data_IF_803366500003
#
_entry.id   IF_803366500003
#
_cell.length_a   1.000
_cell.length_b   1.000
_cell.length_c   1.000
_cell.angle_alpha   90.00
_cell.angle_beta   90.00
_cell.angle_gamma   90.00
#
_symmetry.space_group_name_H-M   'P 1'
#
loop_
_entity.id
_entity.type
_entity.pdbx_description
1 polymer ?
#
# COMPACT_ATOMS: atom_id res chain seq x y z
N UNK A 1 -12.69 -2.16 21.40
CA UNK A 1 -13.60 -1.25 20.96
C UNK A 1 -14.96 -0.63 21.29
N UNK A 2 -15.88 -1.89 21.67
CA UNK A 2 -17.44 -1.56 22.05
C UNK A 2 -17.38 -0.59 23.38
N UNK A 3 -16.39 -1.42 24.41
CA UNK A 3 -16.41 -1.28 25.75
C UNK A 3 -15.93 0.32 25.94
N UNK A 4 -14.74 0.65 25.00
CA UNK A 4 -13.72 1.64 25.06
C UNK A 4 -14.55 2.97 24.58
N UNK A 5 -15.56 2.52 23.50
CA UNK A 5 -16.23 3.57 23.07
C UNK A 5 -17.49 4.55 24.11
N UNK A 6 -18.14 3.40 24.62
CA UNK A 6 -19.12 3.60 25.85
C UNK A 6 -18.57 4.41 27.10
N UNK A 7 -17.38 4.30 27.23
CA UNK A 7 -16.26 5.05 28.18
C UNK A 7 -16.42 6.13 27.45
N UNK A 8 -15.84 6.62 26.39
CA UNK A 8 -15.27 7.72 25.87
C UNK A 8 -16.65 8.41 25.15
N UNK A 9 -17.53 8.11 25.77
CA UNK A 9 -19.11 8.60 25.27
C UNK A 9 -19.19 9.35 26.52
N UNK A 10 -18.97 8.43 28.03
CA UNK A 10 -19.59 8.95 29.20
C UNK A 10 -17.90 9.87 29.38
N UNK A 11 -17.07 10.14 28.40
CA UNK A 11 -15.86 10.89 28.85
C UNK A 11 -16.37 12.61 28.34
N UNK A 12 -17.35 12.42 27.34
CA UNK A 12 -18.20 13.33 26.64
C UNK A 12 -17.85 13.39 25.06
N UNK A 13 -17.26 12.60 24.71
CA UNK A 13 -17.09 13.15 23.26
C UNK A 13 -18.24 12.59 22.18
N UNK A 14 -18.70 13.61 21.39
CA UNK A 14 -19.75 12.95 20.54
C UNK A 14 -19.92 12.00 20.06
N UNK A 15 -21.32 11.39 19.58
CA UNK A 15 -21.76 10.62 18.95
C UNK A 15 -21.07 10.35 17.45
N UNK A 16 -20.52 11.79 16.67
CA UNK A 16 -20.17 11.98 15.56
C UNK A 16 -18.68 11.33 15.39
N UNK A 17 -17.70 12.14 16.45
CA UNK A 17 -16.35 11.57 16.66
C UNK A 17 -16.35 9.84 16.73
N UNK A 18 -16.97 9.49 17.88
CA UNK A 18 -16.99 7.73 18.74
C UNK A 18 -17.29 6.93 16.78
N UNK A 19 -18.52 7.09 16.39
CA UNK A 19 -18.99 6.79 14.56
C UNK A 19 -17.73 7.10 13.41
N UNK A 20 -17.41 8.09 13.83
CA UNK A 20 -16.10 7.94 12.78
C UNK A 20 -15.01 7.00 13.39
N UNK A 21 -14.54 7.24 14.47
CA UNK A 21 -13.67 6.58 15.40
C UNK A 21 -13.70 5.35 14.54
N UNK A 22 -15.14 4.39 15.45
CA UNK A 22 -15.26 2.98 14.88
C UNK A 22 -14.97 2.79 13.45
N UNK A 23 -16.05 3.28 12.41
CA UNK A 23 -15.76 3.16 11.10
C UNK A 23 -14.18 3.19 10.79
N UNK A 24 -13.44 3.91 11.52
CA UNK A 24 -11.95 4.02 10.87
C UNK A 24 -11.10 2.79 11.27
N UNK A 25 -11.67 2.47 12.79
CA UNK A 25 -10.84 1.45 12.91
C UNK A 25 -11.30 -0.08 12.62
N UNK A 26 -12.61 0.00 12.07
CA UNK A 26 -13.75 -1.33 11.52
C UNK A 26 -12.41 -1.21 9.73
N UNK A 27 -12.59 -0.09 9.18
CA UNK A 27 -11.70 0.27 7.65
C UNK A 27 -10.65 -0.27 7.79
N UNK A 28 -9.68 -0.14 8.80
CA UNK A 28 -8.23 -0.65 9.03
C UNK A 28 -7.92 -2.05 8.87
N UNK A 29 -9.26 -2.57 10.21
CA UNK A 29 -8.98 -4.08 10.62
C UNK A 29 -9.22 -4.84 8.78
N UNK A 30 -10.73 -4.25 7.97
CA UNK A 30 -10.68 -4.91 6.93
C UNK A 30 -10.02 -4.49 5.99
N UNK A 31 -9.12 -3.70 5.84
CA UNK A 31 -7.59 -3.44 4.89
C UNK A 31 -6.83 -4.40 5.60
N UNK A 32 -6.22 -4.64 6.55
CA UNK A 32 -5.39 -5.51 7.34
C UNK A 32 -5.53 -6.92 6.53
N UNK A 33 -6.79 -7.39 6.11
CA UNK A 33 -7.50 -8.53 6.24
C UNK A 33 -7.22 -8.63 4.73
N UNK A 34 -7.56 -7.73 3.99
CA UNK A 34 -7.30 -8.10 2.40
C UNK A 34 -6.24 -7.72 2.42
N UNK A 35 -5.14 -6.93 2.34
CA UNK A 35 -3.81 -7.46 2.58
C UNK A 35 -3.47 -9.12 2.82
N UNK A 36 -3.75 -9.22 3.59
CA UNK A 36 -3.06 -10.75 3.96
C UNK A 36 -3.91 -12.01 3.06
N UNK A 37 -4.99 -11.34 2.84
CA UNK A 37 -5.88 -12.37 2.03
C UNK A 37 -5.78 -12.23 0.55
N UNK A 38 -5.67 -11.23 -0.10
CA UNK A 38 -5.53 -11.01 -1.54
C UNK A 38 -4.12 -10.43 -2.06
N UNK A 39 -3.91 -9.22 -1.47
CA UNK A 39 -2.88 -8.44 -2.42
C UNK A 39 -1.24 -9.55 -2.02
N UNK A 40 -0.49 -10.13 -1.12
CA UNK A 40 0.03 -10.63 -0.67
C UNK A 40 0.20 -11.73 -2.08
N UNK A 41 -0.81 -12.46 -1.97
CA UNK A 41 -0.82 -13.48 -2.65
C UNK A 41 -1.12 -13.25 -4.03
N UNK A 42 -1.50 -11.70 -4.63
CA UNK A 42 -1.66 -11.61 -6.19
C UNK A 42 -0.31 -11.08 -6.43
N UNK A 43 0.88 -10.15 -5.22
CA UNK A 43 2.05 -9.71 -5.35
C UNK A 43 2.77 -11.05 -6.24
N UNK A 44 2.88 -12.41 -5.09
CA UNK A 44 3.73 -13.44 -5.41
C UNK A 44 3.59 -14.11 -7.01
N UNK A 45 1.99 -13.88 -6.93
CA UNK A 45 1.27 -14.40 -8.30
C UNK A 45 1.85 -13.92 -9.45
N UNK A 46 1.54 -12.31 -9.28
CA UNK A 46 2.02 -11.36 -10.35
C UNK A 46 3.54 -11.48 -11.01
N UNK A 47 4.75 -11.41 -9.95
CA UNK A 47 5.65 -12.30 -10.24
C UNK A 47 5.92 -13.47 -10.67
N UNK A 48 5.37 -14.28 -9.98
CA UNK A 48 5.98 -15.81 -10.79
C UNK A 48 5.04 -15.67 -11.96
N UNK A 49 4.04 -15.27 -12.34
CA UNK A 49 3.59 -15.20 -13.75
C UNK A 49 4.65 -14.30 -14.95
N UNK A 50 5.30 -13.94 -14.02
CA UNK A 50 6.08 -12.77 -14.95
C UNK A 50 7.72 -13.97 -15.12
N UNK A 51 8.42 -14.57 -14.10
CA UNK A 51 9.29 -15.28 -14.26
C UNK A 51 9.62 -16.68 -15.17
N UNK A 52 8.14 -17.18 -14.59
CA UNK A 52 7.82 -18.77 -15.19
C UNK A 52 7.78 -18.59 -16.70
N UNK A 53 7.36 -17.11 -17.58
CA UNK A 53 7.58 -17.61 -19.09
C UNK A 53 8.74 -16.47 -19.18
N UNK A 54 9.65 -16.72 -18.45
CA UNK A 54 11.28 -16.61 -18.92
C UNK A 54 11.57 -17.46 -20.28
N UNK A 55 11.27 -19.40 -19.42
CA UNK A 55 11.52 -20.12 -20.32
C UNK A 55 11.01 -19.92 -21.81
N UNK A 56 9.44 -19.67 -21.91
CA UNK A 56 8.62 -19.70 -22.55
C UNK A 56 9.40 -18.25 -24.07
N UNK A 57 9.96 -17.62 -23.29
CA UNK A 57 10.51 -16.25 -24.19
C UNK A 57 11.72 -16.36 -24.75
N UNK A 58 12.97 -17.16 -24.01
CA UNK A 58 13.80 -18.02 -24.35
C UNK A 58 13.44 -18.78 -25.61
N UNK A 59 12.74 -19.94 -25.49
CA UNK A 59 11.96 -20.90 -26.24
C UNK A 59 11.60 -20.07 -27.90
N UNK A 60 10.61 -18.75 -27.52
CA UNK A 60 10.16 -17.98 -29.16
C UNK A 60 11.13 -17.07 -29.79
N UNK A 61 12.14 -16.85 -28.80
CA UNK A 61 13.18 -15.87 -29.42
C UNK A 61 14.14 -16.88 -30.04
N UNK A 62 14.48 -18.31 -29.36
CA UNK A 62 15.27 -19.06 -30.42
C UNK A 62 15.14 -19.43 -31.87
N UNK A 63 13.14 -19.63 -31.66
CA UNK A 63 12.39 -20.15 -32.86
C UNK A 63 12.63 -19.09 -33.73
N UNK A 64 12.36 -17.72 -33.81
CA UNK A 64 12.44 -16.72 -34.36
C UNK A 64 13.73 -16.18 -34.83
N UNK A 65 14.40 -16.42 -34.34
CA UNK A 65 16.14 -16.53 -34.97
C UNK A 65 16.26 -17.77 -36.12
N UNK A 66 15.61 -19.14 -35.74
CA UNK A 66 16.01 -19.90 -36.85
C UNK A 66 14.91 -19.69 -37.68
N UNK A 67 13.96 -19.32 -37.86
CA UNK A 67 12.88 -19.08 -38.77
C UNK A 67 13.46 -17.68 -39.89
N UNK A 68 14.13 -16.62 -38.78
CA UNK A 68 14.79 -15.81 -39.94
C UNK A 68 16.08 -16.03 -40.67
N UNK A 69 16.96 -17.46 -40.09
CA UNK A 69 17.56 -17.83 -41.03
C UNK A 69 17.63 -18.33 -42.18
N UNK A 70 16.24 -19.13 -42.06
CA UNK A 70 15.59 -20.31 -42.66
C UNK A 70 15.04 -19.06 -43.85
N UNK A 71 14.14 -17.86 -43.56
CA UNK A 71 14.11 -17.17 -44.46
C UNK A 71 12.47 -16.99 -44.86
N UNK A 72 12.04 -17.71 -43.38
CA UNK A 72 10.08 -18.05 -43.12
C UNK A 72 9.45 -17.07 -42.67
N UNK A 73 9.63 -15.78 -43.38
CA UNK A 73 8.41 -14.79 -43.09
C UNK A 73 7.32 -14.82 -42.40
N UNK A 74 5.64 -15.79 -43.19
CA UNK A 74 5.20 -15.72 -42.22
C UNK A 74 5.29 -16.51 -40.65
N UNK A 75 6.20 -17.24 -41.07
CA UNK A 75 6.62 -17.94 -39.23
C UNK A 75 7.18 -17.00 -38.31
N UNK A 76 7.93 -16.33 -38.84
CA UNK A 76 8.68 -15.21 -38.20
C UNK A 76 7.70 -14.16 -37.66
N UNK A 77 6.86 -13.79 -38.41
CA UNK A 77 5.82 -12.85 -37.86
C UNK A 77 4.39 -13.20 -37.01
N UNK A 78 3.97 -14.56 -36.85
CA UNK A 78 3.39 -15.46 -36.02
C UNK A 78 3.88 -15.56 -34.62
N UNK A 79 5.25 -15.74 -34.64
CA UNK A 79 5.77 -15.87 -33.18
C UNK A 79 6.40 -14.84 -33.26
N UNK A 80 6.41 -13.56 -33.91
CA UNK A 80 6.45 -12.21 -33.11
C UNK A 80 5.17 -11.65 -32.47
N UNK A 81 4.00 -12.40 -32.85
CA UNK A 81 3.14 -11.58 -32.92
C UNK A 81 2.24 -12.56 -31.55
N UNK A 82 3.00 -13.95 -31.44
CA UNK A 82 2.36 -14.59 -30.46
C UNK A 82 3.38 -14.02 -28.93
N UNK A 83 4.67 -13.48 -29.03
CA UNK A 83 5.70 -13.25 -27.96
C UNK A 83 5.04 -12.15 -27.71
N UNK A 84 4.46 -10.72 -28.47
CA UNK A 84 3.72 -9.23 -28.68
C UNK A 84 2.40 -9.47 -27.43
N UNK A 85 1.62 -10.96 -27.69
CA UNK A 85 0.69 -11.15 -27.18
C UNK A 85 0.71 -11.61 -25.19
N UNK A 86 1.34 -12.52 -25.38
CA UNK A 86 1.94 -13.19 -23.96
C UNK A 86 2.34 -11.77 -23.55
N UNK A 87 3.31 -11.04 -23.97
CA UNK A 87 3.60 -9.76 -23.25
C UNK A 87 2.49 -8.82 -22.95
N UNK A 88 2.32 -8.29 -23.81
CA UNK A 88 0.90 -7.55 -23.13
C UNK A 88 0.17 -8.32 -22.28
N UNK A 89 -0.52 -8.96 -22.20
CA UNK A 89 -1.48 -10.32 -21.12
C UNK A 89 -0.68 -9.69 -19.81
N UNK A 90 0.36 -9.98 -19.69
CA UNK A 90 1.44 -9.71 -18.27
C UNK A 90 1.93 -8.74 -17.72
N UNK A 91 1.75 -7.39 -18.81
CA UNK A 91 2.09 -6.38 -18.56
C UNK A 91 0.51 -5.44 -17.93
N UNK A 92 -0.49 -5.82 -18.76
CA UNK A 92 -1.71 -5.65 -17.92
C UNK A 92 -1.86 -6.49 -16.42
N UNK A 93 -1.81 -7.36 -16.69
CA UNK A 93 -2.10 -8.28 -15.35
C UNK A 93 -1.31 -6.96 -14.22
N UNK A 94 -0.04 -6.90 -14.08
CA UNK A 94 0.92 -6.09 -13.16
C UNK A 94 0.37 -4.37 -13.25
N UNK A 95 0.04 -3.92 -14.42
CA UNK A 95 -0.84 -2.96 -14.40
C UNK A 95 -1.62 -3.28 -13.14
N UNK A 96 -2.76 -3.92 -13.61
CA UNK A 96 -4.03 -3.76 -12.97
C UNK A 96 -3.41 -3.86 -11.44
N UNK A 97 -2.94 -4.96 -11.44
CA UNK A 97 -1.75 -5.46 -10.16
C UNK A 97 -1.28 -4.09 -9.25
N UNK A 98 -0.82 -2.89 -9.77
CA UNK A 98 -0.02 -1.97 -9.41
C UNK A 98 -1.47 -0.22 -9.09
N UNK A 99 -2.35 -0.32 -9.77
CA UNK A 99 -3.67 -0.13 -10.18
C UNK A 99 -4.34 -0.14 -8.40
N UNK A 100 -4.53 -1.71 -8.13
CA UNK A 100 -5.31 -1.88 -7.29
C UNK A 100 -4.34 -1.71 -5.76
N UNK A 101 -3.33 -1.55 -5.98
CA UNK A 101 -2.23 -1.14 -4.86
C UNK A 101 -2.49 0.12 -4.19
N UNK A 102 -2.50 0.93 -5.02
CA UNK A 102 -2.29 2.35 -5.37
C UNK A 102 -4.02 2.57 -4.45
N UNK A 103 -4.95 2.49 -5.15
CA UNK A 103 -6.23 2.51 -4.52
C UNK A 103 -6.35 2.19 -3.08
N UNK A 104 -5.24 0.96 -2.64
CA UNK A 104 -5.52 0.56 -1.43
C UNK A 104 -4.51 1.64 -0.37
N UNK A 105 -2.94 2.12 -0.56
CA UNK A 105 -2.66 3.23 -0.03
C UNK A 105 -3.20 4.36 0.08
N UNK A 106 -3.93 5.19 -0.95
CA UNK A 106 -4.59 6.48 -1.31
C UNK A 106 -6.07 6.30 -0.11
N UNK A 107 -6.63 5.11 0.17
CA UNK A 107 -7.64 5.03 1.11
C UNK A 107 -6.83 5.04 2.68
N UNK A 108 -5.73 4.02 2.63
CA UNK A 108 -4.86 4.37 3.83
C UNK A 108 -4.45 5.45 4.48
N UNK A 109 -4.07 6.55 3.53
CA UNK A 109 -3.94 8.12 3.71
C UNK A 109 -5.26 8.42 4.75
N UNK A 110 -6.23 8.63 3.64
CA UNK A 110 -7.64 8.82 4.04
C UNK A 110 -7.72 8.64 5.37
N UNK A 111 -7.86 7.05 5.89
CA UNK A 111 -7.99 6.64 6.88
C UNK A 111 -7.23 7.16 8.21
N UNK A 112 -5.97 7.12 7.91
CA UNK A 112 -5.02 7.59 8.97
C UNK A 112 -5.87 9.38 9.03
N UNK A 113 -6.03 10.17 8.13
CA UNK A 113 -6.26 11.41 8.22
C UNK A 113 -7.46 11.52 9.10
N UNK A 114 -8.82 10.82 8.97
CA UNK A 114 -9.78 10.66 9.87
C UNK A 114 -9.59 10.35 11.59
N UNK A 115 -8.77 9.75 11.34
CA UNK A 115 -8.16 9.62 12.76
C UNK A 115 -7.15 10.64 13.13
N UNK A 116 -6.34 11.52 12.46
CA UNK A 116 -5.60 12.91 13.02
C UNK A 116 -6.89 13.58 13.12
N UNK A 117 -8.22 13.66 12.41
CA UNK A 117 -9.06 14.87 12.74
C UNK A 117 -9.39 14.12 13.87
N UNK A 118 -10.46 12.97 14.57
CA UNK A 118 -11.04 12.31 15.42
C UNK A 118 -9.78 12.57 16.77
N UNK A 119 -8.50 12.49 16.84
CA UNK A 119 -7.53 12.69 17.72
C UNK A 119 -7.94 13.90 18.57
N UNK A 120 -8.63 15.57 17.79
CA UNK A 120 -8.50 16.79 18.04
C UNK A 120 -9.48 16.91 19.56
N UNK A 121 -10.93 16.28 18.98
CA UNK A 121 -12.01 16.12 20.09
C UNK A 121 -11.27 15.16 21.29
N UNK A 122 -11.02 14.43 21.13
CA UNK A 122 -9.89 13.66 22.41
C UNK A 122 -9.23 14.33 22.89
N UNK A 123 -8.05 14.98 22.34
CA UNK A 123 -7.35 15.57 23.08
C UNK A 123 -7.98 16.76 24.06
N UNK A 124 -8.87 17.68 23.19
CA UNK A 124 -9.40 19.14 23.58
C UNK A 124 -9.99 18.65 25.01
N UNK A 125 -10.59 16.98 25.06
CA UNK A 125 -11.49 16.13 26.26
C UNK A 125 -10.81 16.06 27.41
N UNK A 126 -9.22 15.47 27.21
CA UNK A 126 -8.15 15.30 27.94
C UNK A 126 -7.75 16.40 28.82
N UNK A 127 -7.86 17.80 28.31
CA UNK A 127 -7.04 18.68 28.53
C UNK A 127 -8.48 19.52 29.48
N UNK A 128 -9.48 19.34 29.23
CA UNK A 128 -10.44 19.70 30.14
C UNK A 128 -10.65 18.94 31.29
N UNK A 129 -10.27 17.75 31.15
CA UNK A 129 -10.19 16.60 32.67
C UNK A 129 -8.88 17.35 33.33
N UNK A 130 -7.57 17.54 32.53
CA UNK A 130 -6.36 17.96 33.65
C UNK A 130 -6.47 19.04 34.13
N UNK A 131 -7.18 20.25 33.47
CA UNK A 131 -7.44 21.90 34.05
C UNK A 131 -8.83 21.44 35.13
N UNK A 132 -9.46 20.74 34.97
CA UNK A 132 -10.80 20.75 36.11
C UNK A 132 -9.79 20.02 37.14
N UNK A 133 -9.15 18.92 37.15
CA UNK A 133 -8.35 18.07 38.26
C UNK A 133 -7.17 19.30 38.74
N UNK A 134 -6.42 19.78 38.23
CA UNK A 134 -5.56 21.30 38.40
C UNK A 134 -6.25 22.31 39.14
N UNK A 135 -7.52 22.57 39.02
CA UNK A 135 -8.31 23.65 39.78
C UNK A 135 -8.97 22.77 41.11
N UNK A 136 -9.49 22.22 41.00
CA UNK A 136 -9.64 21.19 42.29
C UNK A 136 -8.74 21.08 43.49
N UNK A 137 -7.73 20.85 42.75
CA UNK A 137 -6.26 20.66 44.10
C UNK A 137 -5.90 22.06 44.13
N UNK A 138 -5.61 23.42 43.38
CA UNK A 138 -5.57 24.54 43.77
C UNK A 138 -6.73 25.01 44.83
N UNK A 139 -8.03 24.90 44.51
CA UNK A 139 -9.14 25.14 45.57
C UNK A 139 -8.91 24.23 46.75
N UNK A 140 -8.63 23.26 46.86
CA UNK A 140 -8.56 22.36 48.33
C UNK A 140 -7.15 22.75 49.09
N UNK A 141 -5.90 22.82 47.92
CA UNK A 141 -5.05 23.31 48.82
C UNK A 141 -5.12 24.67 49.38
N UNK A 142 -5.66 25.85 49.12
CA UNK A 142 -5.83 26.80 49.41
C UNK A 142 -6.36 27.16 50.75
N UNK A 143 -7.47 25.82 51.02
CA UNK A 143 -8.20 25.77 52.37
C UNK A 143 -7.70 25.92 53.66
N UNK A 144 -8.30 25.96 54.66
CA UNK A 144 -7.23 26.30 56.35
C UNK A 144 -7.77 24.87 56.99
N UNK A 145 -7.72 23.91 56.16
CA UNK A 145 -7.59 22.17 56.75
C UNK A 145 -6.48 21.65 57.45
N UNK A 146 -6.69 20.86 57.62
CA UNK A 146 -4.96 19.84 58.01
C UNK A 146 -4.69 19.16 56.87
N UNK A 147 -3.30 18.44 56.43
CA UNK A 147 -2.94 18.17 55.03
C UNK A 147 -3.63 16.48 55.20
N UNK A 148 -4.09 16.05 55.80
CA UNK A 148 -4.41 14.66 55.76
C UNK A 148 -6.09 14.82 55.19
N UNK A 149 -6.73 15.71 55.36
CA UNK A 149 -8.19 16.18 55.20
C UNK A 149 -8.36 16.42 54.29
N UNK A 150 -7.19 17.77 53.44
CA UNK A 150 -6.85 18.09 52.07
C UNK A 150 -6.93 17.18 50.99
N UNK A 151 -5.85 16.12 51.18
CA UNK A 151 -5.65 14.89 50.32
C UNK A 151 -7.10 13.67 50.53
N UNK A 152 -7.83 13.36 51.10
CA UNK A 152 -8.98 12.42 51.52
C UNK A 152 -10.24 13.85 50.53
N UNK A 153 -10.37 15.02 50.42
CA UNK A 153 -11.02 15.68 49.75
C UNK A 153 -10.50 15.48 48.03
N UNK A 154 -9.28 15.86 48.11
CA UNK A 154 -8.70 16.50 46.95
C UNK A 154 -8.77 14.46 46.02
N UNK A 155 -8.84 13.52 46.84
CA UNK A 155 -8.51 12.15 45.89
C UNK A 155 -10.00 11.68 46.04
N UNK A 156 -11.34 12.40 46.54
CA UNK A 156 -12.33 12.35 46.56
C UNK A 156 -12.85 12.82 45.12
N UNK A 157 -12.68 14.13 44.83
CA UNK A 157 -12.94 15.14 44.16
C UNK A 157 -12.66 15.09 42.67
N UNK A 158 -11.16 14.08 42.56
CA UNK A 158 -10.49 14.38 41.42
C UNK A 158 -10.88 12.76 40.90
N UNK A 159 -11.27 11.92 41.24
CA UNK A 159 -11.94 10.30 41.23
C UNK A 159 -12.17 10.10 40.39
N UNK A 160 -13.56 10.60 39.48
CA UNK A 160 -14.44 10.62 38.53
C UNK A 160 -13.01 11.19 37.23
N UNK A 161 -12.92 12.87 36.84
CA UNK A 161 -12.19 12.98 36.21
C UNK A 161 -10.92 12.53 35.72
N UNK A 162 -10.41 11.53 36.92
CA UNK A 162 -9.06 10.93 36.66
C UNK A 162 -9.31 9.37 35.96
N UNK A 163 -9.99 8.98 35.79
CA UNK A 163 -11.18 7.97 35.36
C UNK A 163 -11.22 8.15 34.07
N UNK A 164 -12.25 9.27 33.90
CA UNK A 164 -12.10 9.77 32.69
C UNK A 164 -10.97 9.98 31.69
N UNK A 165 -9.97 10.88 32.21
CA UNK A 165 -9.02 10.97 31.31
C UNK A 165 -7.63 10.20 31.43
N UNK A 166 -7.42 9.31 32.21
CA UNK A 166 -6.53 8.15 32.35
C UNK A 166 -6.92 6.41 31.80
N UNK A 167 -8.19 6.65 32.09
CA UNK A 167 -8.32 4.58 32.36
C UNK A 167 -9.48 4.98 30.81
N UNK A 168 -10.15 5.83 30.03
CA UNK A 168 -10.43 5.75 29.16
C UNK A 168 -9.94 6.41 27.64
N UNK A 169 -9.58 8.29 28.44
CA UNK A 169 -9.73 8.92 27.01
C UNK A 169 -7.66 8.58 26.74
N UNK A 170 -7.46 8.32 27.96
CA UNK A 170 -5.75 8.32 27.80
C UNK A 170 -5.64 7.01 26.84
N UNK A 171 -6.10 5.95 27.07
CA UNK A 171 -5.70 4.40 26.57
C UNK A 171 -6.56 4.69 24.68
N UNK A 172 -7.69 5.15 24.76
CA UNK A 172 -8.37 5.28 23.15
C UNK A 172 -6.99 6.33 22.35
N UNK A 173 -6.66 7.49 22.77
CA UNK A 173 -5.84 8.51 22.62
C UNK A 173 -4.48 7.51 21.80
N UNK A 174 -3.70 6.69 22.80
CA UNK A 174 -2.50 6.30 22.77
C UNK A 174 -3.02 5.00 21.80
N UNK A 175 -4.11 4.20 21.55
CA UNK A 175 -4.11 3.20 20.67
C UNK A 175 -4.56 4.00 18.76
N UNK A 176 -5.06 5.11 18.84
CA UNK A 176 -5.30 6.01 17.87
C UNK A 176 -4.22 6.27 17.22
N UNK A 177 -3.30 6.96 17.76
CA UNK A 177 -2.21 7.27 17.59
C UNK A 177 -1.08 6.33 17.20
N UNK A 178 -1.22 4.87 17.49
CA UNK A 178 -0.88 3.69 17.13
C UNK A 178 -1.03 3.78 16.02
N UNK A 179 -2.06 3.34 15.86
CA UNK A 179 -2.80 2.74 14.71
C UNK A 179 -2.71 4.19 13.36
N UNK A 180 -2.36 5.37 13.55
CA UNK A 180 -2.30 5.67 12.67
C UNK A 180 -0.85 6.08 11.98
N UNK A 181 0.13 5.65 13.34
CA UNK A 181 1.32 6.10 12.89
C UNK A 181 1.95 4.42 11.98
N UNK A 182 0.98 3.70 12.89
CA UNK A 182 1.09 2.01 11.94
C UNK A 182 0.93 2.04 9.81
N UNK A 183 -0.06 2.99 9.91
CA UNK A 183 -0.53 3.07 9.10
C UNK A 183 0.20 4.57 7.98
N UNK A 184 0.70 5.17 8.50
CA UNK A 184 1.79 6.29 8.28
C UNK A 184 3.27 5.57 7.80
N UNK A 185 3.16 4.19 8.44
CA UNK A 185 4.31 3.46 8.28
C UNK A 185 4.32 2.75 7.04
N UNK A 186 3.38 2.21 7.12
CA UNK A 186 2.36 1.49 5.30
C UNK A 186 3.19 3.11 4.19
N UNK A 187 2.52 3.93 4.31
CA UNK A 187 2.37 4.87 2.89
C UNK A 187 4.16 5.47 2.84
N UNK A 188 4.80 5.28 4.32
CA UNK A 188 6.34 5.94 4.40
C UNK A 188 7.73 5.31 3.79
N UNK A 189 7.19 4.66 3.20
CA UNK A 189 8.48 3.32 2.90
C UNK A 189 9.04 2.12 3.77
N UNK A 190 8.74 2.48 4.84
CA UNK A 190 8.74 1.12 6.01
C UNK A 190 7.87 0.34 6.08
N UNK A 191 7.09 0.26 5.33
CA UNK A 191 6.40 -0.94 4.48
C UNK A 191 6.45 -0.71 2.94
N UNK A 192 7.84 -0.26 2.37
CA UNK A 192 7.49 -0.37 0.98
C UNK A 192 7.73 -1.83 0.81
N UNK A 193 5.96 -2.10 -0.08
CA UNK A 193 6.36 -3.44 -0.93
C UNK A 193 7.20 -3.24 -1.68
N UNK A 194 8.93 -3.43 -1.14
CA UNK A 194 9.43 -3.54 -2.43
C UNK A 194 9.70 -3.90 -4.16
N UNK A 195 9.04 -4.40 -3.89
CA UNK A 195 8.35 -4.83 -4.82
C UNK A 195 7.65 -4.07 -6.34
N UNK A 196 6.69 -2.74 -5.54
CA UNK A 196 5.95 -2.13 -6.34
C UNK A 196 6.69 -1.32 -6.85
N UNK A 197 7.62 -0.72 -6.42
CA UNK A 197 8.91 0.33 -6.80
C UNK A 197 9.16 -0.65 -8.23
N UNK A 198 10.22 -1.88 -7.85
CA UNK A 198 10.52 -2.48 -9.16
C UNK A 198 9.29 -3.21 -10.36
N UNK A 199 8.15 -3.45 -9.70
CA UNK A 199 7.24 -3.25 -10.84
C UNK A 199 6.58 -1.90 -11.50
N UNK A 200 6.65 -0.56 -11.00
CA UNK A 200 6.78 0.10 -11.98
C UNK A 200 7.80 0.69 -12.36
N UNK A 201 9.33 0.64 -12.32
CA UNK A 201 9.71 0.31 -13.07
C UNK A 201 10.14 -0.45 -14.68
N UNK A 202 9.69 -1.85 -14.13
CA UNK A 202 9.67 -2.61 -14.96
C UNK A 202 8.27 -2.62 -16.00
N UNK A 203 7.04 -1.76 -15.66
CA UNK A 203 6.36 -1.11 -16.70
C UNK A 203 6.89 -0.28 -17.45
N UNK A 204 8.01 0.35 -17.51
CA UNK A 204 8.30 1.54 -18.20
C UNK A 204 9.16 0.47 -19.07
N UNK A 205 10.00 -0.44 -18.64
CA UNK A 205 10.68 -1.40 -19.82
C UNK A 205 9.71 -1.68 -20.39
N UNK A 206 8.55 -2.76 -19.99
CA UNK A 206 7.30 -3.12 -21.01
C UNK A 206 6.84 -2.21 -22.33
N UNK A 207 6.94 -0.64 -21.89
CA UNK A 207 6.29 0.32 -22.82
C UNK A 207 7.72 0.06 -24.06
N UNK A 208 9.06 0.18 -23.71
CA UNK A 208 9.82 0.01 -25.02
C UNK A 208 10.15 -1.15 -25.64
N UNK A 209 9.53 -2.38 -24.89
CA UNK A 209 9.86 -3.87 -25.26
C UNK A 209 8.35 -4.03 -26.59
N UNK A 210 7.29 -3.19 -26.15
CA UNK A 210 6.40 -3.18 -26.96
C UNK A 210 6.38 -2.60 -28.05
N UNK A 211 6.93 -1.42 -27.93
CA UNK A 211 7.66 -0.24 -29.23
C UNK A 211 8.54 -1.12 -29.90
N UNK A 212 9.47 -1.44 -29.06
CA UNK A 212 10.32 -2.36 -30.02
C UNK A 212 10.05 -3.90 -31.28
N UNK A 213 8.67 -4.49 -30.12
CA UNK A 213 7.97 -5.94 -30.93
C UNK A 213 6.91 -4.89 -32.19
N UNK A 214 6.56 -4.27 -31.48
CA UNK A 214 6.01 -3.14 -32.57
C UNK A 214 6.59 -3.17 -34.27
N UNK A 215 7.65 -2.04 -34.41
CA UNK A 215 8.31 -1.77 -34.97
C UNK A 215 9.07 -2.87 -35.59
N UNK A 216 9.40 -4.28 -35.19
CA UNK A 216 10.16 -5.31 -36.17
C UNK A 216 8.75 -6.52 -36.79
N UNK A 217 7.31 -6.11 -35.69
CA UNK A 217 6.47 -7.05 -36.57
C UNK A 217 6.02 -5.87 -37.72
N UNK A 218 5.89 -4.48 -38.08
CA UNK A 218 5.19 -4.02 -38.85
C UNK A 218 6.70 -3.68 -39.99
N UNK A 219 7.85 -4.25 -39.52
CA UNK A 219 9.24 -4.38 -40.93
C UNK A 219 8.52 -5.48 -40.94
N UNK A 220 8.38 -6.59 -40.63
CA UNK A 220 8.28 -8.32 -40.69
C UNK A 220 7.39 -8.34 -41.81
N UNK A 221 6.20 -7.41 -41.94
CA UNK A 221 4.49 -7.46 -42.44
C UNK A 221 4.29 -6.51 -43.70
N UNK A 222 5.76 -5.57 -43.72
CA UNK A 222 5.85 -4.87 -45.08
C UNK A 222 6.66 -4.64 -45.99
N UNK A 223 7.78 -5.53 -45.59
CA UNK A 223 8.97 -5.84 -46.39
C UNK A 223 9.16 -7.04 -47.64
N UNK A 224 9.03 -6.96 -48.64
CA UNK A 224 9.27 -7.64 -49.59
C UNK A 224 9.47 -9.00 -48.78
N UNK A 225 11.03 -8.99 -48.18
CA UNK A 225 11.61 -10.41 -48.12
C UNK A 225 12.58 -9.56 -46.47
N UNK A 226 12.67 -10.79 -45.58
CA UNK A 226 13.39 -10.14 -44.48
C UNK A 226 14.87 -9.54 -44.51
N UNK A 227 14.62 -8.45 -43.58
CA UNK A 227 16.13 -7.54 -43.17
C UNK A 227 16.76 -8.71 -41.91
N UNK A 228 17.57 -9.64 -42.00
CA UNK A 228 18.19 -10.06 -41.11
C UNK A 228 18.73 -9.59 -40.46
N UNK A 229 19.77 -8.59 -40.93
CA UNK A 229 20.53 -8.10 -39.92
C UNK A 229 20.04 -7.06 -38.89
N UNK A 230 19.21 -6.46 -39.16
CA UNK A 230 18.26 -5.52 -38.85
C UNK A 230 17.72 -6.20 -37.44
N UNK A 231 16.55 -6.99 -38.00
CA UNK A 231 15.77 -8.14 -36.68
C UNK A 231 16.82 -8.64 -36.18
N UNK A 232 17.88 -9.53 -36.27
CA UNK A 232 19.13 -9.81 -35.11
C UNK A 232 19.05 -9.05 -34.21
N UNK A 233 19.64 -7.69 -34.67
CA UNK A 233 19.71 -6.46 -33.89
C UNK A 233 18.83 -5.56 -32.71
N UNK A 234 17.77 -6.07 -33.90
CA UNK A 234 16.34 -5.42 -32.52
C UNK A 234 16.03 -6.61 -32.03
N UNK A 235 15.89 -8.43 -32.00
CA UNK A 235 15.66 -8.93 -31.44
C UNK A 235 16.37 -9.17 -30.16
N UNK A 236 17.69 -8.90 -30.40
CA UNK A 236 18.82 -9.26 -29.68
C UNK A 236 18.40 -8.05 -28.39
N UNK A 237 18.05 -6.60 -28.98
CA UNK A 237 18.18 -5.62 -27.97
C UNK A 237 16.16 -5.90 -27.27
N UNK A 238 15.58 -6.74 -27.62
CA UNK A 238 14.76 -7.00 -27.13
C UNK A 238 14.80 -8.27 -25.89
N UNK A 239 15.49 -9.24 -26.58
CA UNK A 239 15.89 -10.26 -25.21
C UNK A 239 16.55 -9.65 -24.53
N UNK A 240 18.28 -9.01 -24.32
CA UNK A 240 18.35 -8.09 -23.53
C UNK A 240 17.23 -7.39 -22.49
N UNK A 241 16.81 -6.53 -23.09
CA UNK A 241 15.77 -5.64 -21.93
C UNK A 241 14.98 -6.34 -21.32
N UNK A 242 14.33 -7.84 -21.79
CA UNK A 242 14.14 -8.78 -20.85
C UNK A 242 14.52 -9.21 -19.72
N UNK A 243 15.69 -9.83 -19.95
CA UNK A 243 16.50 -10.27 -19.44
C UNK A 243 17.06 -9.39 -18.38
N UNK A 244 17.93 -8.49 -18.29
CA UNK A 244 18.29 -7.51 -17.73
C UNK A 244 17.48 -6.67 -16.92
N UNK A 245 16.51 -5.91 -17.54
CA UNK A 245 15.72 -4.83 -17.40
C UNK A 245 14.19 -5.48 -16.47
N UNK A 246 13.81 -6.69 -16.81
CA UNK A 246 12.79 -6.91 -16.18
C UNK A 246 13.21 -8.59 -15.18
N UNK A 247 13.91 -9.10 -15.75
CA UNK A 247 13.92 -10.63 -15.34
C UNK A 247 15.18 -10.97 -14.03
N UNK A 248 15.80 -9.64 -14.10
CA UNK A 248 16.95 -9.79 -13.05
C UNK A 248 16.65 -8.92 -12.21
N UNK A 249 15.97 -7.57 -12.36
CA UNK A 249 15.10 -6.82 -11.29
C UNK A 249 14.13 -7.63 -10.61
N UNK A 250 13.15 -8.59 -10.79
CA UNK A 250 12.24 -9.68 -10.26
C UNK A 250 13.01 -10.98 -9.44
N UNK A 251 14.14 -11.08 -9.61
CA UNK A 251 15.13 -11.91 -9.17
C UNK A 251 15.71 -12.14 -7.92
N UNK A 252 16.34 -10.31 -7.82
CA UNK A 252 16.83 -9.66 -6.55
C UNK A 252 15.90 -9.08 -5.45
#
# INVERSE_FOLDING_TARGET
>A
MLKELDGAKKAGLSDSTLSSINASVENISRWSQKWKNSFAGMLHQTRSQIIDYDDTFDSLYTEIQQQIQRGNKQQVLQLLQTLQKNLFERKKNTRDFITSVEVFKSEMVEYARNIANDLKPIHSRMEAYRKEIQGIVAAVSSMSLSEADRRKIIAEATREPSVLLYNILGPLYDHLTRLMQEVQGINDDRLSISWQVSLDDILVTWNSLDSMLSSVIDQVEHASQLNTEFMQGRLQAVHNLWKSEIIEKLKM
#
